data_IF_077287486311
#
_entry.id   IF_077287486311
#
_cell.length_a   1.000
_cell.length_b   1.000
_cell.length_c   1.000
_cell.angle_alpha   90.00
_cell.angle_beta   90.00
_cell.angle_gamma   90.00
#
_symmetry.space_group_name_H-M   'P 1'
#
loop_
_entity.id
_entity.type
_entity.pdbx_description
1 polymer ?
#
# COMPACT_ATOMS: atom_id res chain seq x y z
N UNK A 1 -40.10 -6.17 -18.21
CA UNK A 1 -39.52 -5.59 -16.92
C UNK A 1 -39.27 -6.30 -15.97
N UNK A 2 -38.76 -7.67 -15.67
CA UNK A 2 -37.79 -8.59 -15.24
C UNK A 2 -36.23 -8.39 -15.65
N UNK A 3 -36.32 -8.28 -17.42
CA UNK A 3 -34.79 -8.33 -17.59
C UNK A 3 -34.30 -6.87 -17.97
N UNK A 4 -35.07 -5.85 -17.36
CA UNK A 4 -34.52 -4.26 -17.04
C UNK A 4 -34.14 -5.00 -15.80
N UNK A 5 -34.52 -4.58 -14.83
CA UNK A 5 -33.99 -4.95 -13.52
C UNK A 5 -32.79 -5.96 -13.15
N UNK A 6 -33.09 -7.16 -13.84
CA UNK A 6 -31.68 -7.98 -13.80
C UNK A 6 -30.33 -7.26 -14.43
N UNK A 7 -30.74 -6.22 -15.89
CA UNK A 7 -29.60 -5.69 -15.85
C UNK A 7 -28.95 -4.50 -15.21
N UNK A 8 -29.82 -3.97 -14.46
CA UNK A 8 -29.64 -2.91 -13.40
C UNK A 8 -28.96 -3.92 -12.10
N UNK A 9 -29.49 -4.35 -11.49
CA UNK A 9 -28.95 -5.51 -10.82
C UNK A 9 -27.29 -5.82 -11.19
N UNK A 10 -27.49 -6.22 -12.37
CA UNK A 10 -26.11 -6.59 -12.65
C UNK A 10 -25.64 -5.43 -12.62
N UNK A 11 -25.90 -4.38 -13.17
CA UNK A 11 -25.28 -3.25 -13.75
C UNK A 11 -24.72 -2.62 -12.28
N UNK A 12 -25.34 -2.70 -11.12
CA UNK A 12 -24.84 -2.40 -9.93
C UNK A 12 -23.94 -3.41 -9.32
N UNK A 13 -23.94 -4.66 -9.66
CA UNK A 13 -23.00 -5.46 -8.83
C UNK A 13 -21.84 -4.92 -9.60
N UNK A 14 -21.69 -4.73 -10.88
CA UNK A 14 -20.46 -5.08 -12.02
C UNK A 14 -19.51 -3.66 -11.22
N UNK A 15 -20.31 -2.49 -10.53
CA UNK A 15 -19.67 -1.79 -10.12
C UNK A 15 -19.32 -0.62 -11.59
N UNK A 16 -19.90 1.00 -11.59
CA UNK A 16 -20.00 1.23 -12.77
C UNK A 16 -18.61 1.79 -13.10
N UNK A 17 -18.51 0.89 -14.40
CA UNK A 17 -17.16 0.52 -15.11
C UNK A 17 -16.83 2.03 -15.49
N UNK A 18 -17.49 2.96 -16.01
CA UNK A 18 -17.38 4.33 -16.39
C UNK A 18 -17.05 5.18 -15.37
N UNK A 19 -15.97 5.81 -15.82
CA UNK A 19 -15.64 7.32 -14.90
C UNK A 19 -14.75 6.75 -13.59
N UNK A 20 -13.51 6.11 -13.52
CA UNK A 20 -12.51 6.59 -13.80
C UNK A 20 -12.12 7.99 -14.43
N UNK A 21 -12.72 9.49 -14.35
CA UNK A 21 -12.08 10.37 -14.94
C UNK A 21 -10.87 10.28 -15.80
N UNK A 22 -10.66 10.26 -16.92
CA UNK A 22 -9.46 10.49 -17.45
C UNK A 22 -8.61 11.42 -16.91
N UNK A 23 -8.66 12.24 -16.16
CA UNK A 23 -7.85 13.19 -15.31
C UNK A 23 -7.13 11.99 -14.13
N UNK A 24 -8.21 11.26 -13.30
CA UNK A 24 -7.76 11.19 -11.99
C UNK A 24 -6.82 9.90 -12.43
N UNK A 25 -6.82 8.78 -13.80
CA UNK A 25 -5.93 7.48 -13.88
C UNK A 25 -4.90 8.50 -14.49
N UNK A 26 -5.09 9.70 -15.29
CA UNK A 26 -3.65 10.48 -15.26
C UNK A 26 -2.79 10.73 -14.08
N UNK A 27 -3.53 11.13 -12.77
CA UNK A 27 -3.25 11.46 -11.39
C UNK A 27 -2.52 10.27 -11.27
N UNK A 28 -3.03 9.24 -11.26
CA UNK A 28 -2.83 8.01 -10.50
C UNK A 28 -1.59 7.90 -11.25
N UNK A 29 -1.44 7.54 -12.49
CA UNK A 29 -0.13 6.91 -13.43
C UNK A 29 0.93 8.03 -13.44
N UNK A 30 0.85 9.13 -12.97
CA UNK A 30 1.67 10.43 -12.36
C UNK A 30 2.28 10.18 -11.28
N UNK A 31 1.42 9.84 -10.11
CA UNK A 31 2.17 9.47 -8.81
C UNK A 31 2.88 8.27 -8.81
N UNK A 32 2.78 7.14 -9.76
CA UNK A 32 3.37 6.09 -9.81
C UNK A 32 4.28 6.15 -10.33
N UNK A 33 4.29 6.70 -11.58
CA UNK A 33 6.27 7.29 -12.29
C UNK A 33 6.78 7.92 -11.42
N UNK A 34 6.07 9.55 -10.62
CA UNK A 34 6.76 10.06 -9.05
C UNK A 34 7.74 8.79 -8.34
N UNK A 35 6.34 8.25 -7.97
CA UNK A 35 7.20 7.27 -7.01
C UNK A 35 8.79 6.22 -7.55
N UNK A 36 8.58 5.79 -9.04
CA UNK A 36 9.35 4.95 -9.27
C UNK A 36 10.52 5.90 -10.08
N UNK A 37 10.32 7.73 -10.22
CA UNK A 37 11.40 8.01 -9.92
C UNK A 37 12.18 9.05 -9.12
N UNK A 38 11.84 8.98 -7.71
CA UNK A 38 11.75 9.38 -6.68
C UNK A 38 12.85 7.74 -6.46
N UNK A 39 12.63 6.54 -6.12
CA UNK A 39 13.12 5.55 -5.88
C UNK A 39 14.80 5.59 -6.64
N UNK A 40 14.63 5.80 -8.33
CA UNK A 40 15.54 6.00 -9.07
C UNK A 40 16.66 6.60 -7.91
N UNK A 41 16.52 8.35 -8.44
CA UNK A 41 17.03 9.29 -7.39
C UNK A 41 17.08 8.65 -6.27
N UNK A 42 16.86 8.23 -5.28
CA UNK A 42 17.16 7.97 -4.39
C UNK A 42 18.52 6.48 -4.06
N UNK A 43 18.14 5.40 -5.36
CA UNK A 43 19.46 4.43 -5.64
C UNK A 43 21.01 5.18 -6.12
N UNK A 44 20.20 6.29 -6.74
CA UNK A 44 21.62 7.41 -7.48
C UNK A 44 21.96 8.05 -6.77
N UNK A 45 21.54 8.55 -5.08
CA UNK A 45 22.29 9.32 -4.11
C UNK A 45 23.48 8.92 -3.62
N UNK A 46 24.89 9.28 -3.47
CA UNK A 46 25.85 9.23 -2.73
C UNK A 46 25.97 8.16 -1.80
N UNK A 47 26.50 7.37 -1.83
CA UNK A 47 26.75 6.47 -0.97
C UNK A 47 26.94 6.23 0.64
N UNK A 48 27.67 7.79 1.07
CA UNK A 48 28.53 8.14 2.05
C UNK A 48 26.73 8.92 2.56
N UNK A 49 25.87 9.35 1.85
CA UNK A 49 25.18 10.62 2.25
C UNK A 49 23.94 9.97 1.98
N UNK A 50 23.39 8.75 1.55
CA UNK A 50 21.90 8.09 1.64
C UNK A 50 21.92 7.34 2.55
N UNK A 51 22.58 6.98 3.45
CA UNK A 51 22.60 5.46 4.18
C UNK A 51 22.61 4.57 3.52
N UNK A 52 22.34 3.12 4.41
CA UNK A 52 22.28 2.07 4.51
C UNK A 52 21.22 1.91 3.16
N UNK A 53 22.16 0.96 1.78
CA UNK A 53 20.98 0.79 1.11
C UNK A 53 19.81 -0.43 1.20
N UNK A 54 20.15 -1.31 2.52
CA UNK A 54 19.29 -2.26 2.66
C UNK A 54 17.64 -1.13 3.40
N UNK A 55 18.41 -0.30 3.70
CA UNK A 55 17.37 0.19 4.23
C UNK A 55 16.61 1.16 3.41
N UNK A 56 17.00 1.65 2.30
CA UNK A 56 16.37 2.22 1.25
C UNK A 56 15.89 1.82 0.13
N UNK A 57 16.34 0.16 -0.12
CA UNK A 57 15.70 -0.71 -0.71
C UNK A 57 14.61 -1.13 -0.12
N UNK A 58 13.95 -1.51 1.41
CA UNK A 58 13.05 -1.82 1.83
C UNK A 58 12.26 -0.80 2.02
N UNK A 59 12.51 0.44 2.48
CA UNK A 59 11.84 1.71 2.37
C UNK A 59 11.06 1.72 0.85
N UNK A 60 11.38 2.31 -0.21
CA UNK A 60 10.90 1.97 -1.74
C UNK A 60 10.27 0.67 -1.73
N UNK A 61 10.67 -0.78 -1.52
CA UNK A 61 10.64 -1.67 -1.84
C UNK A 61 8.99 -2.16 -1.11
N UNK A 62 8.80 -1.59 0.05
CA UNK A 62 7.60 -1.68 0.97
C UNK A 62 6.68 -0.58 0.61
N UNK A 63 7.01 0.77 0.17
CA UNK A 63 6.29 2.00 -0.49
C UNK A 63 5.36 1.68 -1.88
N UNK A 64 6.66 0.83 -2.64
CA UNK A 64 5.80 0.18 -3.66
C UNK A 64 4.83 -0.71 -3.89
N UNK A 65 4.99 -1.50 -2.60
CA UNK A 65 3.88 -2.70 -2.12
C UNK A 65 3.24 -2.16 -1.79
N UNK A 66 3.11 -1.03 -1.26
CA UNK A 66 1.79 0.05 -0.50
C UNK A 66 0.78 0.48 -1.89
N UNK A 67 1.78 0.70 -2.64
CA UNK A 67 0.76 1.20 -3.64
C UNK A 67 0.24 0.34 -4.57
N UNK A 68 1.22 -0.98 -5.23
CA UNK A 68 0.54 -1.68 -6.05
C UNK A 68 -0.62 -2.46 -5.40
N UNK A 69 -0.53 -2.88 -3.85
CA UNK A 69 -1.77 -3.78 -2.85
C UNK A 69 -2.98 -2.27 -2.65
N UNK A 70 -2.47 -1.26 -2.80
CA UNK A 70 -4.13 -0.52 -2.96
C UNK A 70 -4.54 -0.62 -4.47
N UNK A 71 -3.75 -0.41 -5.59
CA UNK A 71 -4.56 -0.67 -6.83
C UNK A 71 -4.72 -1.92 -7.17
N UNK A 72 -4.50 -3.19 -6.87
CA UNK A 72 -4.99 -4.12 -6.97
C UNK A 72 -6.70 -3.91 -6.29
N UNK A 73 -6.05 -3.59 -4.86
CA UNK A 73 -7.82 -4.08 -3.94
C UNK A 73 -8.91 -3.05 -5.02
N UNK A 74 -8.21 -1.81 -5.21
CA UNK A 74 -9.18 -0.55 -6.08
C UNK A 74 -9.77 -1.38 -7.29
N UNK A 75 -8.81 -2.26 -8.10
CA UNK A 75 -9.05 -2.76 -9.63
C UNK A 75 -10.58 -4.12 -9.37
N UNK A 76 -9.77 -4.94 -7.72
CA UNK A 76 -10.71 -6.20 -7.59
C UNK A 76 -12.23 -5.73 -6.96
N UNK A 77 -12.27 -4.40 -6.10
CA UNK A 77 -13.55 -4.43 -5.06
C UNK A 77 -13.76 -3.51 -5.82
N UNK A 78 -13.65 -2.73 -7.04
CA UNK A 78 -14.55 -1.83 -7.99
C UNK A 78 -14.90 -0.16 -7.31
N UNK A 79 -13.63 -0.17 -6.24
CA UNK A 79 -13.68 1.26 -5.63
C UNK A 79 -13.22 2.31 -5.87
N UNK A 80 -12.94 3.75 -5.92
CA UNK A 80 -12.14 4.28 -6.71
C UNK A 80 -10.57 4.44 -5.81
N UNK A 81 -9.49 4.16 -6.51
CA UNK A 81 -8.39 4.23 -6.08
C UNK A 81 -8.28 5.79 -5.38
N UNK A 82 -7.34 5.84 -4.20
CA UNK A 82 -7.10 7.25 -3.24
C UNK A 82 -5.55 7.07 -3.60
N UNK A 83 -5.15 8.23 -4.31
CA UNK A 83 -3.83 8.43 -4.11
C UNK A 83 -3.30 8.85 -2.77
N UNK A 84 -2.28 7.88 -2.32
CA UNK A 84 -1.82 7.93 -1.05
C UNK A 84 -0.05 9.03 -1.44
N UNK A 85 -0.20 10.21 -0.87
CA UNK A 85 0.84 10.94 -1.28
C UNK A 85 2.07 10.56 -0.05
N UNK A 86 1.79 10.25 1.55
CA UNK A 86 2.72 9.95 2.58
C UNK A 86 3.84 9.24 2.03
N UNK A 87 3.71 8.10 1.44
CA UNK A 87 4.93 7.44 1.04
C UNK A 87 5.84 8.04 -0.02
N UNK A 88 5.50 8.82 -1.02
CA UNK A 88 6.12 9.60 -1.85
C UNK A 88 7.18 10.46 -0.88
N UNK A 89 6.10 11.21 -0.03
CA UNK A 89 7.00 12.50 0.78
C UNK A 89 8.01 11.83 1.74
N UNK A 90 7.69 10.64 2.20
CA UNK A 90 8.78 9.95 3.13
C UNK A 90 9.92 9.30 2.48
N UNK A 91 9.55 9.52 0.75
CA UNK A 91 11.24 9.03 0.23
C UNK A 91 11.85 10.40 -0.38
N UNK A 92 10.72 11.79 -0.56
CA UNK A 92 11.04 12.90 -0.96
C UNK A 92 11.90 13.41 0.20
N UNK A 93 12.06 13.07 1.70
CA UNK A 93 12.29 13.31 2.99
C UNK A 93 14.22 12.44 2.92
N UNK A 94 14.33 11.38 2.24
CA UNK A 94 15.37 10.86 2.35
C UNK A 94 16.19 11.27 1.22
N UNK A 95 15.45 11.48 0.06
CA UNK A 95 16.35 12.33 -1.13
C UNK A 95 16.84 13.80 -0.49
N UNK A 96 16.10 14.63 -0.02
CA UNK A 96 16.35 15.86 0.41
C UNK A 96 17.66 15.35 1.26
N UNK A 97 17.59 14.83 2.95
CA UNK A 97 18.80 14.66 3.09
C UNK A 97 19.68 14.27 2.57
N UNK A 98 19.74 13.67 1.48
CA UNK A 98 20.98 13.07 0.73
C UNK A 98 21.66 14.09 -0.59
N UNK A 99 20.98 14.84 -0.53
CA UNK A 99 21.15 16.15 -1.95
C UNK A 99 21.46 17.53 -0.84
N UNK A 100 20.73 17.57 0.22
CA UNK A 100 21.23 18.74 0.48
C UNK A 100 22.96 19.07 0.99
N UNK A 101 23.12 20.56 1.15
CA UNK A 101 24.50 20.76 0.95
C UNK A 101 24.59 20.39 2.57
N UNK A 102 24.18 20.57 3.49
CA UNK A 102 24.51 19.50 5.15
C UNK A 102 23.25 18.89 5.28
N UNK A 103 23.46 17.69 5.47
CA UNK A 103 22.42 17.00 6.23
C UNK A 103 21.90 17.07 7.50
N UNK A 104 20.49 17.47 7.08
CA UNK A 104 19.73 18.01 8.72
C UNK A 104 19.34 17.06 9.46
N UNK A 105 19.72 15.65 9.37
CA UNK A 105 19.71 14.56 10.08
C UNK A 105 20.58 13.37 9.51
N UNK A 106 21.56 12.80 10.63
CA UNK A 106 22.16 11.61 10.42
C UNK A 106 21.28 10.92 9.31
N UNK A 107 22.10 10.22 8.59
CA UNK A 107 21.72 9.17 7.17
C UNK A 107 21.14 7.99 7.76
N UNK A 108 22.22 7.18 8.51
CA UNK A 108 21.56 6.20 9.16
C UNK A 108 20.37 6.12 9.67
N UNK A 109 20.29 6.73 10.85
CA UNK A 109 18.49 7.41 11.50
C UNK A 109 17.61 7.40 11.24
N UNK A 110 18.06 8.40 10.01
CA UNK A 110 16.65 8.72 9.17
C UNK A 110 16.20 8.01 8.07
N UNK A 111 16.83 7.02 7.68
CA UNK A 111 16.55 5.77 6.45
C UNK A 111 15.89 4.78 7.86
N UNK A 112 16.59 4.19 8.83
CA UNK A 112 16.01 3.67 9.56
C UNK A 112 14.45 3.72 10.06
N UNK A 113 14.04 5.11 10.59
CA UNK A 113 12.76 5.89 10.75
C UNK A 113 11.81 5.86 9.39
N UNK A 114 12.47 6.33 8.00
CA UNK A 114 11.13 6.24 7.08
C UNK A 114 11.06 5.16 6.88
N UNK A 115 12.45 4.07 6.66
CA UNK A 115 11.87 3.04 6.95
C UNK A 115 10.96 1.90 8.05
N UNK A 116 10.81 2.50 8.46
CA UNK A 116 9.97 1.79 10.11
C UNK A 116 8.72 2.57 9.68
N UNK A 117 8.46 4.08 9.32
CA UNK A 117 6.98 4.61 8.90
C UNK A 117 6.45 4.14 8.34
N UNK A 118 7.52 3.79 6.72
CA UNK A 118 6.69 2.85 5.91
C UNK A 118 6.35 1.61 5.88
N UNK A 119 6.92 0.90 6.55
CA UNK A 119 6.43 -0.80 6.95
C UNK A 119 5.45 -0.83 7.92
N UNK A 120 5.17 -0.08 8.89
CA UNK A 120 4.05 0.22 9.80
C UNK A 120 2.87 0.56 8.89
N UNK A 121 3.18 1.79 8.13
CA UNK A 121 2.09 2.08 7.53
C UNK A 121 1.19 0.94 6.53
N UNK A 122 2.24 0.46 5.58
CA UNK A 122 2.01 -0.79 4.78
C UNK A 122 1.10 -2.04 5.86
N UNK A 123 1.91 -2.55 6.77
CA UNK A 123 1.03 -3.30 7.93
C UNK A 123 -0.15 -2.84 8.46
N UNK A 124 -0.05 -1.63 8.77
CA UNK A 124 -1.48 -0.74 9.24
C UNK A 124 -2.87 -1.09 7.89
N UNK A 125 -2.49 -0.57 6.91
CA UNK A 125 -3.08 -1.00 6.01
C UNK A 125 -3.80 -2.36 5.53
N UNK A 126 -2.86 -3.36 5.47
CA UNK A 126 -2.88 -4.63 5.24
C UNK A 126 -3.94 -5.72 6.12
N UNK A 127 -3.33 -4.66 7.70
CA UNK A 127 -4.46 -5.34 8.65
C UNK A 127 -5.88 -4.79 8.45
N UNK A 128 -6.02 -3.60 8.38
CA UNK A 128 -7.22 -3.09 8.07
C UNK A 128 -7.52 -3.94 7.28
N UNK A 129 -7.38 -4.18 6.04
CA UNK A 129 -7.98 -4.63 4.64
C UNK A 129 -8.62 -5.98 4.89
N UNK A 130 -7.64 -6.58 5.70
CA UNK A 130 -8.36 -8.22 5.90
C UNK A 130 -9.08 -8.32 7.11
N UNK A 131 -9.22 -7.19 8.04
CA UNK A 131 -10.06 -7.12 8.87
C UNK A 131 -11.66 -7.07 8.21
N UNK A 132 -11.73 -5.26 7.47
CA UNK A 132 -12.61 -5.40 6.39
C UNK A 132 -13.41 -6.75 5.71
N UNK A 133 -12.55 -6.92 5.15
CA UNK A 133 -12.88 -8.77 4.13
C UNK A 133 -13.52 -9.88 5.06
N UNK A 134 -12.62 -9.88 6.42
CA UNK A 134 -12.90 -11.17 7.26
C UNK A 134 -14.16 -10.69 8.06
N UNK A 135 -14.40 -9.35 8.36
CA UNK A 135 -15.95 -8.66 8.93
C UNK A 135 -17.10 -9.41 7.83
N UNK A 136 -16.78 -8.73 6.38
CA UNK A 136 -17.69 -8.99 5.87
C UNK A 136 -18.21 -10.26 5.01
N UNK A 137 -17.24 -11.09 5.32
CA UNK A 137 -17.07 -12.84 5.42
C UNK A 137 -17.81 -13.40 6.12
N UNK A 138 -18.29 -12.74 7.70
CA UNK A 138 -18.20 -13.57 8.74
C UNK A 138 -17.02 -14.67 9.10
N UNK A 139 -15.47 -14.22 8.49
CA UNK A 139 -14.63 -15.08 8.66
C UNK A 139 -13.59 -14.51 10.07
N UNK A 140 -13.55 -15.25 11.35
CA UNK A 140 -12.95 -14.44 12.20
C UNK A 140 -10.99 -14.96 12.20
N UNK A 141 -10.76 -14.28 10.70
CA UNK A 141 -9.57 -14.26 10.44
C UNK A 141 -8.32 -13.41 11.84
N UNK A 142 -7.21 -13.94 12.26
CA UNK A 142 -6.42 -13.04 13.72
C UNK A 142 -6.55 -13.62 14.63
N UNK A 143 -7.65 -14.39 14.82
CA UNK A 143 -8.10 -14.55 16.29
C UNK A 143 -7.78 -16.13 15.94
N UNK A 144 -6.79 -17.07 17.23
CA UNK A 144 -6.56 -18.19 17.35
C UNK A 144 -7.46 -18.39 18.65
N UNK A 145 -8.62 -19.34 17.95
CA UNK A 145 -9.47 -19.58 18.96
C UNK A 145 -8.60 -21.47 19.65
N UNK A 146 -8.74 -21.56 20.99
CA UNK A 146 -8.32 -23.07 21.12
C UNK A 146 -8.87 -24.07 20.25
N UNK A 147 -8.31 -24.99 20.26
CA UNK A 147 -8.73 -26.12 19.72
C UNK A 147 -9.53 -26.99 20.86
N UNK A 148 -10.63 -27.03 20.65
CA UNK A 148 -11.83 -28.12 21.48
C UNK A 148 -10.99 -29.32 21.68
N UNK A 149 -10.82 -29.94 22.98
CA UNK A 149 -10.33 -31.11 23.50
C UNK A 149 -11.39 -32.82 22.49
N UNK A 150 -10.26 -33.04 21.42
CA UNK A 150 -10.59 -34.32 21.03
C UNK A 150 -10.98 -35.30 21.95
N UNK A 151 -12.42 -35.31 22.17
CA UNK A 151 -13.26 -36.61 22.99
C UNK A 151 -11.93 -37.76 22.24
N UNK A 152 -11.78 -38.73 22.99
CA UNK A 152 -11.43 -39.76 22.37
C UNK A 152 -12.66 -40.76 22.41
N UNK A 153 -13.28 -41.31 21.66
CA UNK A 153 -13.86 -42.38 21.23
C UNK A 153 -13.63 -43.48 22.58
N UNK A 154 -13.70 -44.02 23.25
CA UNK A 154 -13.56 -45.03 24.39
C UNK A 154 -14.39 -45.91 23.60
N UNK A 155 -13.21 -46.87 23.14
CA UNK A 155 -14.38 -48.16 22.26
C UNK A 155 -14.60 -49.37 23.51
#
# INVERSE_FOLDING_TARGET
MRQRLEREAHRRERGDHRTIGRRVAVAHAAQILAFLAAGAVLMHAPAERAGPARLRLAAFGTGYALQTTRLIMAHMAKVPFRISLWPLAALALQIANAYAPEPFAAPGPLCAAVTAVIVAGYLHYVVSVIREICAYLGIRALTIDPKPPVKKHDE
#
